data_IF_985246144770
#
_entry.id   IF_985246144770
#
_cell.length_a   1.000
_cell.length_b   1.000
_cell.length_c   1.000
_cell.angle_alpha   90.00
_cell.angle_beta   90.00
_cell.angle_gamma   90.00
#
_symmetry.space_group_name_H-M   'P 1'
#
loop_
_entity.id
_entity.type
_entity.pdbx_description
1 polymer ?
#
# COMPACT_ATOMS: atom_id res chain seq x y z
N UNK A 1 14.35 0.03 3.78
CA UNK A 1 13.72 -1.03 4.13
C UNK A 1 13.13 -2.22 3.33
N UNK A 2 12.75 -2.22 2.28
CA UNK A 2 12.61 -2.73 1.13
C UNK A 2 13.23 -4.40 0.78
N UNK A 3 14.75 -4.23 1.15
CA UNK A 3 15.37 -5.25 1.28
C UNK A 3 15.12 -6.04 2.78
N UNK A 4 14.96 -5.24 3.30
CA UNK A 4 14.79 -6.60 5.02
C UNK A 4 13.16 -6.63 5.10
N UNK A 5 12.24 -6.27 4.22
CA UNK A 5 10.95 -7.55 3.99
C UNK A 5 11.02 -8.52 3.32
N UNK A 6 11.86 -7.99 1.63
CA UNK A 6 12.04 -9.14 0.72
C UNK A 6 12.73 -10.38 1.59
N UNK A 7 13.80 -10.27 1.98
CA UNK A 7 14.44 -10.97 2.93
C UNK A 7 14.01 -12.20 3.92
N UNK A 8 13.26 -11.16 4.76
CA UNK A 8 12.43 -11.86 5.64
C UNK A 8 11.38 -12.70 5.02
N UNK A 9 10.66 -12.59 4.02
CA UNK A 9 9.48 -13.27 3.29
C UNK A 9 9.77 -14.00 2.35
N UNK A 10 11.48 -14.05 1.87
CA UNK A 10 11.27 -14.51 0.73
C UNK A 10 10.75 -15.68 -0.01
N UNK A 11 10.87 -16.88 1.19
CA UNK A 11 9.95 -18.27 1.27
C UNK A 11 8.92 -17.72 0.38
N UNK A 12 7.99 -16.82 0.76
CA UNK A 12 5.90 -16.92 0.69
C UNK A 12 6.46 -16.28 -0.61
N UNK A 13 7.13 -14.72 -0.89
CA UNK A 13 7.32 -14.01 -1.94
C UNK A 13 7.74 -15.30 -3.40
N UNK A 14 8.51 -15.68 -3.01
CA UNK A 14 9.30 -17.26 -4.08
C UNK A 14 8.53 -18.04 -4.41
N UNK A 15 7.44 -18.90 -3.46
CA UNK A 15 6.45 -19.62 -3.79
C UNK A 15 5.13 -18.94 -4.51
N UNK A 16 4.74 -17.26 -4.19
CA UNK A 16 3.31 -16.76 -4.35
C UNK A 16 3.68 -16.46 -5.88
N UNK A 17 5.32 -15.81 -6.43
CA UNK A 17 5.66 -15.77 -7.65
C UNK A 17 6.20 -17.01 -8.37
N UNK A 18 6.56 -17.56 -8.28
CA UNK A 18 6.62 -19.01 -9.17
C UNK A 18 5.41 -19.70 -9.45
N UNK A 19 3.88 -20.05 -8.34
CA UNK A 19 3.04 -20.34 -8.81
C UNK A 19 2.14 -19.34 -9.60
N UNK A 20 2.40 -18.20 -9.55
CA UNK A 20 2.01 -17.17 -10.59
C UNK A 20 2.46 -16.86 -11.88
N UNK A 21 3.33 -17.91 -11.97
CA UNK A 21 4.14 -17.68 -13.50
C UNK A 21 3.56 -19.40 -14.05
N UNK A 22 3.57 -20.38 -13.03
CA UNK A 22 3.03 -21.19 -13.94
C UNK A 22 1.63 -21.55 -14.06
N UNK A 23 0.97 -20.26 -13.48
CA UNK A 23 -0.53 -20.44 -13.65
C UNK A 23 -0.93 -19.34 -15.07
N UNK A 24 0.17 -18.42 -15.21
CA UNK A 24 0.29 -17.72 -16.40
C UNK A 24 0.71 -18.56 -17.76
N UNK A 25 1.68 -19.29 -17.78
CA UNK A 25 2.14 -20.28 -18.59
C UNK A 25 1.49 -21.51 -18.88
N UNK A 26 0.24 -21.95 -17.67
CA UNK A 26 -0.89 -22.55 -18.08
C UNK A 26 -2.07 -22.22 -18.72
N UNK A 27 -2.61 -20.84 -18.38
CA UNK A 27 -3.52 -20.01 -19.20
C UNK A 27 -3.14 -19.86 -20.72
N UNK A 28 -2.03 -19.94 -20.84
CA UNK A 28 -1.52 -19.43 -21.88
C UNK A 28 -1.36 -20.69 -22.85
N UNK A 29 -0.95 -21.96 -22.40
CA UNK A 29 -1.26 -22.94 -23.02
C UNK A 29 -2.48 -24.16 -23.15
N UNK A 30 -3.31 -23.01 -22.57
CA UNK A 30 -5.03 -23.78 -22.28
C UNK A 30 -5.28 -23.15 -23.61
N UNK A 31 -5.10 -22.17 -24.07
CA UNK A 31 -5.44 -21.34 -25.52
C UNK A 31 -4.70 -21.60 -26.27
N UNK A 32 -3.53 -22.21 -26.40
CA UNK A 32 -3.03 -22.66 -27.43
C UNK A 32 -3.37 -24.15 -27.74
N UNK A 33 -3.74 -25.03 -26.67
CA UNK A 33 -4.38 -26.48 -27.11
C UNK A 33 -5.90 -26.21 -27.26
N UNK A 34 -6.00 -25.08 -26.71
CA UNK A 34 -7.95 -25.25 -27.89
C UNK A 34 -7.69 -24.99 -29.29
N UNK A 35 -6.44 -23.77 -29.46
CA UNK A 35 -6.61 -23.40 -31.18
C UNK A 35 -6.19 -25.02 -31.60
N UNK A 36 -5.44 -25.51 -31.56
CA UNK A 36 -4.56 -26.90 -31.85
C UNK A 36 -6.21 -27.53 -32.08
N UNK A 37 -7.31 -28.09 -30.84
CA UNK A 37 -8.16 -28.50 -30.95
C UNK A 37 -9.19 -28.17 -32.09
N UNK A 38 -9.38 -26.83 -32.15
CA UNK A 38 -10.20 -26.63 -33.11
C UNK A 38 -9.85 -26.55 -34.62
N UNK A 39 -8.31 -26.65 -34.71
CA UNK A 39 -7.64 -26.67 -35.94
C UNK A 39 -7.62 -28.17 -36.44
N UNK A 40 -7.99 -29.11 -35.86
CA UNK A 40 -7.96 -30.49 -36.22
C UNK A 40 -9.98 -30.99 -36.02
N UNK A 41 -10.49 -30.01 -35.45
CA UNK A 41 -12.13 -30.52 -35.06
C UNK A 41 -12.71 -31.65 -36.50
N UNK A 42 -12.06 -31.05 -37.57
CA UNK A 42 -12.72 -32.11 -38.77
C UNK A 42 -11.87 -33.30 -39.47
N UNK A 43 -10.58 -33.20 -38.98
CA UNK A 43 -9.77 -33.48 -39.73
C UNK A 43 -9.50 -35.57 -38.58
N UNK A 44 -9.34 -35.48 -37.77
CA UNK A 44 -9.17 -36.60 -36.43
C UNK A 44 -9.41 -36.49 -35.34
N UNK A 45 -9.80 -37.10 -34.25
CA UNK A 45 -10.13 -36.81 -32.89
C UNK A 45 -8.57 -37.10 -32.14
N UNK A 46 -8.10 -36.30 -31.42
CA UNK A 46 -6.83 -36.36 -31.37
C UNK A 46 -7.22 -36.22 -29.67
N UNK A 47 -7.40 -37.39 -28.81
CA UNK A 47 -6.97 -37.36 -27.37
C UNK A 47 -6.42 -37.17 -26.83
N UNK A 48 -4.97 -36.73 -27.26
CA UNK A 48 -3.79 -36.42 -26.18
C UNK A 48 -3.79 -34.97 -26.46
N UNK A 49 -4.59 -34.26 -27.16
CA UNK A 49 -4.69 -32.65 -27.05
C UNK A 49 -5.86 -32.16 -26.23
N UNK A 50 -7.01 -33.19 -26.35
CA UNK A 50 -8.10 -33.19 -25.01
C UNK A 50 -7.66 -33.36 -23.68
N UNK A 51 -6.95 -34.46 -23.89
CA UNK A 51 -6.01 -34.57 -22.22
C UNK A 51 -5.54 -33.35 -21.67
N UNK A 52 -4.75 -32.91 -22.80
CA UNK A 52 -3.62 -31.57 -22.37
C UNK A 52 -4.11 -30.65 -22.53
N UNK A 53 -5.58 -30.33 -23.23
CA UNK A 53 -6.28 -29.19 -23.11
C UNK A 53 -7.22 -29.40 -21.58
N UNK A 54 -7.55 -30.37 -20.96
CA UNK A 54 -8.04 -30.49 -19.70
C UNK A 54 -7.47 -30.76 -18.61
N UNK A 55 -6.12 -30.97 -18.64
CA UNK A 55 -4.91 -30.81 -17.61
C UNK A 55 -4.74 -29.37 -17.22
N UNK A 56 -4.89 -28.88 -18.30
CA UNK A 56 -4.08 -27.19 -17.83
C UNK A 56 -5.34 -26.30 -17.57
N UNK A 57 -6.61 -27.05 -17.57
CA UNK A 57 -7.85 -26.13 -17.38
C UNK A 57 -7.54 -26.55 -16.26
N UNK A 58 -7.93 -27.84 -15.69
CA UNK A 58 -7.90 -28.20 -14.33
C UNK A 58 -7.29 -27.73 -13.47
N UNK A 59 -5.36 -27.41 -13.76
CA UNK A 59 -4.36 -27.14 -13.11
C UNK A 59 -4.49 -25.94 -12.64
N UNK A 60 -5.45 -24.69 -13.18
CA UNK A 60 -5.40 -23.50 -13.41
C UNK A 60 -5.64 -23.24 -11.68
N UNK A 61 -6.70 -23.53 -11.63
CA UNK A 61 -8.03 -23.38 -10.70
C UNK A 61 -7.07 -24.14 -9.11
N UNK A 62 -6.48 -25.21 -9.30
CA UNK A 62 -5.96 -26.49 -8.29
C UNK A 62 -4.94 -25.33 -7.80
N UNK A 63 -3.65 -24.54 -8.85
CA UNK A 63 -2.43 -23.80 -8.68
C UNK A 63 -2.90 -22.80 -7.62
N UNK A 64 -4.08 -22.05 -8.70
CA UNK A 64 -4.31 -20.68 -8.13
C UNK A 64 -5.06 -20.82 -6.46
N UNK A 65 -5.68 -22.14 -6.05
CA UNK A 65 -5.61 -22.39 -4.77
C UNK A 65 -4.66 -22.37 -3.77
N UNK A 66 -3.39 -23.14 -4.52
CA UNK A 66 -1.84 -23.57 -3.54
C UNK A 66 -1.63 -21.53 -3.36
N UNK A 67 -1.86 -20.64 -4.68
CA UNK A 67 -1.27 -19.60 -4.49
C UNK A 67 -2.12 -18.88 -3.25
N UNK A 68 -2.97 -19.15 -2.94
CA UNK A 68 -4.02 -18.51 -1.63
C UNK A 68 -3.11 -18.45 -0.20
N UNK A 69 -2.73 -19.49 -0.01
CA UNK A 69 -1.47 -19.84 1.43
C UNK A 69 -0.55 -18.74 1.55
N UNK A 70 0.61 -19.10 0.56
CA UNK A 70 1.59 -17.53 0.73
C UNK A 70 0.85 -16.01 0.49
N UNK A 71 0.05 -15.68 -0.02
CA UNK A 71 -0.81 -14.99 -0.87
C UNK A 71 -1.12 -14.10 0.70
N UNK A 72 -1.75 -15.09 1.29
CA UNK A 72 -2.80 -14.89 2.95
C UNK A 72 -1.38 -14.50 3.53
N UNK A 73 -0.37 -14.98 3.77
CA UNK A 73 0.78 -15.11 4.65
C UNK A 73 1.16 -13.37 4.26
N UNK A 74 1.46 -13.22 3.03
CA UNK A 74 2.50 -12.29 2.70
C UNK A 74 1.71 -10.98 3.13
N UNK A 75 0.30 -10.89 3.13
CA UNK A 75 -0.65 -10.02 3.27
C UNK A 75 -0.90 -9.29 4.52
N UNK A 76 -1.40 -10.50 5.46
CA UNK A 76 -1.19 -9.82 6.99
C UNK A 76 0.81 -9.84 7.67
N UNK A 77 1.47 -10.99 6.58
CA UNK A 77 2.66 -10.65 7.74
C UNK A 77 3.86 -9.28 7.33
N UNK A 78 3.51 -9.29 6.21
CA UNK A 78 4.16 -7.49 5.87
C UNK A 78 3.78 -6.85 7.11
N UNK A 79 2.32 -6.53 6.60
CA UNK A 79 1.45 -5.35 7.90
C UNK A 79 1.71 -5.52 8.99
N UNK A 80 1.60 -6.64 9.97
CA UNK A 80 2.35 -7.15 11.24
C UNK A 80 3.69 -6.89 11.04
N UNK A 81 4.49 -7.30 10.41
CA UNK A 81 5.88 -7.67 10.65
C UNK A 81 6.29 -5.53 10.49
N UNK A 82 5.40 -5.18 9.65
CA UNK A 82 6.05 -3.35 9.82
C UNK A 82 5.06 -2.95 11.08
N UNK A 83 4.49 -3.03 12.05
CA UNK A 83 3.97 -2.57 12.88
C UNK A 83 4.77 -3.17 13.96
N UNK A 84 5.30 -4.26 14.02
CA UNK A 84 6.14 -4.55 15.10
C UNK A 84 7.61 -3.82 15.20
N UNK A 85 7.89 -3.24 13.70
CA UNK A 85 9.24 -2.77 13.65
C UNK A 85 9.11 -1.58 14.03
N UNK A 86 7.63 -0.84 14.12
CA UNK A 86 7.25 0.36 14.50
C UNK A 86 7.43 0.47 16.36
N UNK A 87 6.88 -0.84 16.48
CA UNK A 87 6.68 -0.88 18.18
C UNK A 87 8.08 -1.06 18.52
N UNK A 88 9.42 -1.66 17.84
CA UNK A 88 10.66 -1.65 18.16
C UNK A 88 11.36 -0.48 18.20
N UNK A 89 10.88 0.44 16.79
CA UNK A 89 11.38 1.71 16.78
C UNK A 89 10.87 2.68 18.30
N UNK A 90 9.81 2.34 18.10
CA UNK A 90 8.88 3.61 19.15
C UNK A 90 9.80 3.13 20.99
N UNK A 91 10.46 1.60 20.96
CA UNK A 91 10.44 1.76 22.44
C UNK A 91 12.31 2.37 22.72
N UNK A 92 12.67 2.48 21.12
CA UNK A 92 14.22 3.18 21.18
C UNK A 92 14.15 4.87 20.88
N UNK A 93 13.07 5.48 20.91
CA UNK A 93 13.16 7.14 20.51
C UNK A 93 13.48 7.83 21.52
N UNK A 94 13.65 8.79 21.69
CA UNK A 94 13.97 9.79 23.19
C UNK A 94 12.37 9.88 23.59
N UNK A 95 12.44 10.55 24.68
CA UNK A 95 11.00 10.92 25.48
C UNK A 95 10.48 12.29 24.44
N UNK A 96 11.30 13.28 24.67
CA UNK A 96 11.03 14.46 23.28
C UNK A 96 10.47 14.44 21.87
N UNK A 97 11.33 13.37 21.16
CA UNK A 97 10.40 12.86 20.30
C UNK A 97 9.47 12.10 20.02
N UNK A 98 9.14 11.38 20.99
CA UNK A 98 7.80 10.58 21.41
C UNK A 98 6.37 11.74 21.79
N UNK A 99 6.98 13.30 22.31
CA UNK A 99 5.96 14.31 22.97
C UNK A 99 5.39 14.83 21.64
N UNK A 100 6.84 15.36 20.65
CA UNK A 100 6.71 15.98 19.53
C UNK A 100 5.83 15.41 18.48
N UNK A 101 5.81 13.94 18.60
CA UNK A 101 5.04 12.64 17.32
C UNK A 101 3.70 13.28 17.99
N UNK A 102 3.13 12.90 19.35
CA UNK A 102 2.03 12.57 19.58
C UNK A 102 1.55 11.01 19.52
N UNK A 103 0.64 10.30 20.44
CA UNK A 103 0.42 8.79 20.46
C UNK A 103 -0.71 8.73 19.20
N UNK A 104 -1.48 9.63 19.11
CA UNK A 104 -3.06 9.55 18.09
C UNK A 104 -1.96 9.81 16.58
N UNK A 105 -1.36 10.50 16.41
CA UNK A 105 -0.67 10.72 15.31
C UNK A 105 0.46 9.79 14.44
N UNK A 106 1.23 9.31 15.94
CA UNK A 106 1.92 8.15 15.49
C UNK A 106 1.15 6.74 15.33
N UNK A 107 0.12 6.60 15.83
CA UNK A 107 -0.80 5.28 15.58
C UNK A 107 -1.00 5.40 14.26
N UNK A 108 -1.99 6.58 14.17
CA UNK A 108 -2.10 6.46 12.68
C UNK A 108 -1.05 6.50 11.48
N UNK A 109 -0.24 7.28 11.53
CA UNK A 109 1.16 7.29 10.96
C UNK A 109 2.11 5.51 10.85
N UNK A 110 1.49 4.70 11.68
CA UNK A 110 1.98 3.34 11.81
C UNK A 110 0.81 2.81 10.67
N UNK A 111 -0.80 2.33 11.61
CA UNK A 111 -1.60 2.03 10.54
C UNK A 111 -1.53 2.41 9.32
N UNK A 112 -1.69 3.63 8.81
CA UNK A 112 -1.80 3.91 7.19
C UNK A 112 0.03 3.44 6.70
N UNK A 113 1.05 3.47 7.59
CA UNK A 113 2.08 3.04 6.48
C UNK A 113 2.18 1.94 6.60
N UNK A 114 1.88 1.39 7.16
CA UNK A 114 2.05 -0.28 7.71
C UNK A 114 1.17 -1.23 6.39
N UNK A 115 0.11 -0.37 6.08
CA UNK A 115 -1.25 -0.90 4.68
C UNK A 115 -0.27 -0.56 3.35
N UNK A 116 0.19 1.25 3.62
CA UNK A 116 0.80 0.84 2.20
C UNK A 116 1.80 0.47 2.15
N UNK A 117 2.93 0.27 2.87
CA UNK A 117 4.13 -0.81 3.12
C UNK A 117 3.70 -2.35 2.37
N UNK A 118 2.27 -2.83 2.91
CA UNK A 118 1.86 -3.91 2.14
C UNK A 118 1.22 -4.64 0.73
N UNK A 119 0.95 -2.94 0.56
CA UNK A 119 0.02 -2.53 -0.81
C UNK A 119 1.59 -2.38 -2.41
N UNK A 120 2.24 -1.75 -1.73
CA UNK A 120 3.35 -1.79 -2.02
C UNK A 120 4.28 -2.68 -2.50
N UNK A 121 4.52 -3.82 -1.61
CA UNK A 121 5.38 -4.79 -1.76
C UNK A 121 4.52 -6.03 -2.26
N UNK A 122 3.26 -6.13 -2.02
CA UNK A 122 2.57 -7.00 -2.35
C UNK A 122 1.55 -7.10 -3.68
N UNK A 123 0.62 -6.28 -3.30
CA UNK A 123 -0.20 -5.28 -4.73
C UNK A 123 0.12 -4.83 -5.66
N UNK A 124 1.71 -4.24 -5.52
CA UNK A 124 2.44 -3.28 -6.83
C UNK A 124 2.96 -4.45 -6.91
N UNK A 125 4.42 -4.87 -6.68
CA UNK A 125 5.66 -5.92 -7.05
C UNK A 125 5.41 -7.01 -6.93
N UNK A 126 4.56 -7.25 -6.00
CA UNK A 126 4.44 -8.97 -5.77
C UNK A 126 3.42 -9.50 -7.48
N UNK A 127 2.13 -8.56 -7.82
CA UNK A 127 1.39 -8.51 -8.88
C UNK A 127 2.24 -7.97 -9.95
N UNK A 128 3.43 -7.50 -10.33
CA UNK A 128 4.08 -7.40 -11.42
C UNK A 128 4.65 -9.03 -12.22
N UNK A 129 5.02 -9.03 -10.84
CA UNK A 129 6.36 -10.15 -10.91
C UNK A 129 5.53 -11.09 -11.12
N UNK A 130 4.57 -11.81 -10.78
CA UNK A 130 3.47 -12.74 -10.44
C UNK A 130 2.38 -13.07 -12.10
N UNK A 131 2.01 -12.10 -12.38
CA UNK A 131 0.88 -11.74 -13.47
C UNK A 131 1.09 -10.89 -14.30
N UNK A 132 1.31 -9.58 -14.31
CA UNK A 132 1.83 -8.84 -15.48
C UNK A 132 2.92 -9.33 -16.22
N UNK A 133 3.78 -9.79 -16.03
CA UNK A 133 5.63 -9.93 -17.07
C UNK A 133 4.72 -11.04 -17.09
N UNK A 134 4.65 -12.10 -16.69
CA UNK A 134 4.56 -13.51 -17.34
C UNK A 134 3.73 -13.12 -18.41
N UNK A 135 1.85 -13.56 -18.21
CA UNK A 135 1.23 -13.04 -18.64
C UNK A 135 1.22 -12.49 -19.86
N UNK A 136 1.89 -10.96 -20.20
CA UNK A 136 2.32 -10.45 -21.07
C UNK A 136 3.45 -11.32 -21.82
N UNK A 137 4.42 -11.49 -21.67
CA UNK A 137 5.22 -12.53 -22.16
C UNK A 137 4.83 -13.87 -22.54
N UNK A 138 4.10 -14.51 -22.09
CA UNK A 138 3.95 -16.07 -22.72
C UNK A 138 2.65 -15.81 -23.72
N UNK A 139 1.76 -14.94 -23.46
CA UNK A 139 0.67 -14.34 -24.64
C UNK A 139 1.33 -14.10 -25.93
N UNK A 140 1.90 -13.08 -25.83
CA UNK A 140 2.81 -12.75 -26.90
C UNK A 140 4.54 -13.81 -27.79
N UNK A 141 4.68 -14.81 -26.92
CA UNK A 141 5.36 -15.19 -27.62
C UNK A 141 4.25 -16.11 -28.34
N UNK A 142 2.90 -16.79 -27.67
CA UNK A 142 2.35 -17.60 -28.51
C UNK A 142 1.73 -16.90 -29.52
N UNK A 143 1.08 -15.60 -29.59
CA UNK A 143 0.64 -14.89 -30.67
C UNK A 143 2.13 -14.75 -31.57
N UNK A 144 3.58 -14.85 -31.49
CA UNK A 144 4.22 -14.80 -32.37
C UNK A 144 4.69 -16.13 -33.13
N UNK A 145 4.01 -17.03 -32.49
CA UNK A 145 3.97 -18.68 -32.72
C UNK A 145 2.81 -18.97 -34.28
N UNK A 146 1.70 -18.07 -33.77
CA UNK A 146 0.48 -18.19 -34.35
C UNK A 146 1.19 -17.28 -36.02
N UNK A 147 1.22 -15.89 -35.38
CA UNK A 147 1.57 -15.42 -37.14
C UNK A 147 2.38 -13.84 -36.56
N UNK A 148 3.83 -13.76 -36.59
CA UNK A 148 4.69 -12.58 -36.21
C UNK A 148 4.37 -11.49 -36.38
N UNK A 149 3.46 -11.34 -37.81
CA UNK A 149 2.65 -9.61 -38.73
C UNK A 149 2.01 -9.43 -37.99
N UNK A 150 1.64 -9.95 -36.65
CA UNK A 150 0.28 -9.86 -35.88
C UNK A 150 1.37 -8.23 -34.64
N UNK A 151 2.60 -9.12 -34.15
CA UNK A 151 3.40 -8.40 -32.82
C UNK A 151 2.92 -6.95 -33.07
N UNK A 152 4.04 -6.07 -34.10
CA UNK A 152 3.61 -4.83 -34.40
C UNK A 152 2.44 -3.73 -34.47
N UNK A 153 1.35 -4.20 -34.52
CA UNK A 153 -0.35 -3.88 -34.26
C UNK A 153 0.00 -3.90 -33.18
N UNK A 154 -0.02 -4.92 -31.99
CA UNK A 154 -0.13 -5.18 -30.89
C UNK A 154 0.97 -4.26 -29.99
N UNK A 155 1.59 -4.45 -30.48
CA UNK A 155 2.96 -3.09 -29.73
C UNK A 155 2.46 -1.98 -30.02
N UNK A 156 2.14 -1.26 -31.21
CA UNK A 156 1.29 -0.07 -31.51
C UNK A 156 0.33 -0.08 -30.08
N UNK A 157 -0.69 -0.75 -30.24
CA UNK A 157 -1.86 -0.58 -28.93
C UNK A 157 -1.23 -0.72 -27.70
N UNK A 158 -0.31 -1.18 -27.95
CA UNK A 158 0.38 -1.17 -26.08
C UNK A 158 0.46 0.31 -25.97
N UNK A 159 1.46 1.04 -26.95
CA UNK A 159 2.00 2.31 -26.95
C UNK A 159 0.37 3.75 -26.64
N UNK A 160 -0.44 3.41 -27.14
CA UNK A 160 -1.56 4.02 -26.83
C UNK A 160 -1.97 3.80 -26.20
N UNK A 161 -2.13 2.64 -25.75
CA UNK A 161 -2.72 2.43 -24.75
C UNK A 161 -1.37 3.30 -22.86
N UNK A 162 -0.40 2.98 -23.33
CA UNK A 162 0.84 3.13 -22.54
C UNK A 162 0.31 4.87 -21.92
N UNK A 163 0.05 6.08 -22.99
CA UNK A 163 -0.26 6.81 -23.38
C UNK A 163 -1.11 7.32 -22.89
N UNK A 164 -2.73 6.73 -23.19
CA UNK A 164 -4.00 6.88 -22.45
C UNK A 164 -4.02 6.85 -21.16
N UNK A 165 -3.14 5.91 -20.25
CA UNK A 165 -3.10 5.72 -19.34
C UNK A 165 -2.06 6.83 -18.11
N UNK A 166 -1.35 7.34 -19.14
CA UNK A 166 -0.41 8.51 -18.52
C UNK A 166 -1.35 9.86 -18.54
N UNK A 167 -2.57 9.93 -19.09
CA UNK A 167 -3.01 11.19 -19.26
C UNK A 167 -4.19 10.97 -17.89
N UNK A 168 -4.74 9.62 -17.77
CA UNK A 168 -5.57 9.13 -17.02
C UNK A 168 -5.03 9.50 -15.45
N UNK A 169 -3.63 9.00 -15.46
CA UNK A 169 -3.29 9.00 -14.67
C UNK A 169 -3.04 10.39 -13.48
N UNK A 170 -2.20 11.15 -14.81
CA UNK A 170 -2.37 12.65 -14.12
C UNK A 170 -3.62 13.45 -13.39
N UNK A 171 -4.69 13.02 -14.43
CA UNK A 171 -6.52 13.24 -14.18
C UNK A 171 -6.66 12.92 -12.29
N UNK A 172 -6.50 11.50 -12.39
CA UNK A 172 -6.79 10.86 -11.50
C UNK A 172 -6.04 11.21 -9.97
N UNK A 173 -4.95 11.57 -9.99
CA UNK A 173 -3.93 11.96 -9.19
C UNK A 173 -4.11 13.06 -8.36
N UNK A 174 -4.66 14.43 -9.34
CA UNK A 174 -5.58 15.75 -9.13
C UNK A 174 -6.16 15.61 -8.35
N UNK A 175 -7.51 14.31 -8.62
CA UNK A 175 -8.60 14.61 -8.03
C UNK A 175 -8.51 13.56 -6.34
N UNK A 176 -7.24 12.81 -6.71
CA UNK A 176 -7.60 11.88 -5.56
C UNK A 176 -6.66 12.73 -4.54
N UNK A 177 -5.65 13.77 -4.86
CA UNK A 177 -4.99 14.99 -3.56
C UNK A 177 -6.34 15.39 -2.85
N UNK A 178 -7.08 15.88 -3.59
CA UNK A 178 -8.16 16.57 -3.67
C UNK A 178 -9.43 16.20 -3.00
N UNK A 179 -9.86 14.99 -2.94
CA UNK A 179 -10.11 13.90 -1.87
C UNK A 179 -10.04 13.49 -0.36
N UNK A 180 -8.36 13.63 -0.75
CA UNK A 180 -7.89 12.85 0.47
C UNK A 180 -7.71 14.12 1.86
N UNK A 181 -7.63 15.66 1.11
CA UNK A 181 -7.83 16.43 1.87
C UNK A 181 -9.10 16.94 2.33
N UNK A 182 -10.15 16.59 1.30
CA UNK A 182 -11.63 16.75 2.27
C UNK A 182 -11.86 15.38 3.23
N UNK A 183 -11.49 14.08 2.75
CA UNK A 183 -11.61 13.18 3.68
C UNK A 183 -11.00 13.39 5.30
N UNK A 184 -9.82 14.23 4.89
CA UNK A 184 -8.69 14.12 6.27
C UNK A 184 -9.80 15.44 6.95
N UNK A 185 -10.34 16.80 6.80
CA UNK A 185 -11.01 17.57 7.20
C UNK A 185 -12.19 16.94 7.44
N UNK A 186 -12.83 16.11 6.44
CA UNK A 186 -14.28 15.52 7.51
C UNK A 186 -14.02 14.72 8.57
N UNK A 187 -12.73 13.85 9.00
CA UNK A 187 -12.34 13.70 10.13
C UNK A 187 -12.02 13.87 11.04
N UNK A 188 -11.46 14.84 10.83
CA UNK A 188 -11.08 16.01 11.92
C UNK A 188 -12.44 16.21 12.86
N UNK A 189 -13.52 16.64 11.94
CA UNK A 189 -14.90 17.25 12.41
C UNK A 189 -15.31 15.86 13.01
N UNK A 190 -15.63 14.69 12.78
CA UNK A 190 -15.93 13.48 12.92
C UNK A 190 -15.63 13.05 14.28
N UNK A 191 -14.21 13.63 14.85
CA UNK A 191 -13.23 13.10 16.08
C UNK A 191 -13.64 14.34 16.66
N UNK A 192 -13.49 15.48 16.69
CA UNK A 192 -14.03 16.45 17.39
C UNK A 192 -15.26 16.00 17.99
N UNK A 193 -16.39 15.90 17.04
CA UNK A 193 -17.94 15.49 17.20
C UNK A 193 -17.81 14.65 18.27
N UNK A 194 -16.61 13.39 18.54
CA UNK A 194 -16.63 12.53 19.38
C UNK A 194 -16.16 12.82 20.66
N UNK A 195 -14.88 13.25 20.83
CA UNK A 195 -13.96 13.61 21.64
C UNK A 195 -14.45 14.93 22.42
N UNK A 196 -15.52 15.68 22.24
CA UNK A 196 -15.87 16.63 22.88
C UNK A 196 -17.09 16.88 23.01
N UNK A 197 -18.06 15.71 23.55
CA UNK A 197 -19.22 15.31 23.52
C UNK A 197 -19.34 16.30 24.83
N UNK A 198 -19.17 16.84 25.70
CA UNK A 198 -19.57 17.28 27.04
C UNK A 198 -19.61 19.15 26.40
N UNK A 199 -18.53 19.48 25.42
CA UNK A 199 -19.04 20.53 25.17
C UNK A 199 -19.94 21.16 24.41
N UNK A 200 -20.07 19.94 23.34
CA UNK A 200 -21.56 20.21 21.96
C UNK A 200 -22.70 19.86 23.48
N UNK A 201 -22.71 19.39 24.45
CA UNK A 201 -24.18 19.31 24.90
C UNK A 201 -24.19 20.41 25.62
N UNK A 202 -23.23 20.81 26.42
CA UNK A 202 -23.54 22.19 27.35
C UNK A 202 -23.85 23.11 26.51
N UNK A 203 -23.17 23.71 25.40
CA UNK A 203 -23.69 24.54 24.23
C UNK A 203 -24.94 24.31 23.37
N UNK A 204 -25.31 23.22 23.45
CA UNK A 204 -26.93 22.70 22.55
C UNK A 204 -26.21 23.13 21.07
N UNK A 205 -24.99 23.02 20.26
CA UNK A 205 -24.45 22.87 19.41
C UNK A 205 -24.61 21.53 18.75
N UNK A 206 -24.40 20.53 19.03
CA UNK A 206 -24.20 19.37 18.39
C UNK A 206 -25.13 19.16 17.07
N UNK A 207 -26.50 19.65 16.43
CA UNK A 207 -26.87 19.68 15.30
C UNK A 207 -26.32 20.51 14.32
N UNK A 208 -25.75 21.67 14.61
CA UNK A 208 -24.76 22.00 13.76
C UNK A 208 -23.91 21.67 13.51
N UNK A 209 -22.99 20.73 14.52
CA UNK A 209 -21.61 19.79 14.13
C UNK A 209 -22.38 18.44 13.31
N UNK A 210 -23.17 17.99 13.41
CA UNK A 210 -23.97 16.83 12.17
C UNK A 210 -24.27 17.27 11.12
N UNK A 211 -24.64 18.93 11.08
CA UNK A 211 -24.83 19.76 9.53
C UNK A 211 -23.92 19.71 9.18
N UNK A 212 -23.24 20.69 9.67
CA UNK A 212 -21.53 20.85 8.90
C UNK A 212 -21.18 19.44 8.65
N UNK A 213 -20.82 18.32 9.34
CA UNK A 213 -20.21 16.68 8.71
C UNK A 213 -20.96 16.74 7.66
N UNK A 214 -21.97 16.62 7.97
CA UNK A 214 -23.44 16.27 6.37
C UNK A 214 -23.07 16.93 5.21
N UNK A 215 -22.88 18.19 5.31
CA UNK A 215 -22.35 18.90 4.28
C UNK A 215 -21.27 18.35 3.13
N UNK A 216 -20.43 18.44 4.49
CA UNK A 216 -18.63 17.64 3.64
C UNK A 216 -18.67 16.69 3.58
N UNK A 217 -19.57 15.87 3.93
CA UNK A 217 -19.94 14.44 3.67
C UNK A 217 -20.04 14.48 2.40
N UNK A 218 -20.93 14.90 1.89
CA UNK A 218 -22.04 14.77 0.51
C UNK A 218 -21.09 15.63 -0.73
N UNK A 219 -20.21 16.67 -0.30
CA UNK A 219 -19.23 17.20 -0.96
C UNK A 219 -18.30 16.16 -1.39
N UNK A 220 -17.35 15.73 -0.23
CA UNK A 220 -16.92 14.23 -0.57
C UNK A 220 -17.49 13.20 -1.47
N UNK A 221 -18.13 12.79 -0.97
CA UNK A 221 -19.06 11.74 -1.80
C UNK A 221 -19.28 12.20 -3.34
N UNK A 222 -20.35 13.15 -3.56
CA UNK A 222 -19.92 13.98 -4.88
C UNK A 222 -18.41 13.73 -5.96
N UNK A 223 -17.43 14.17 -4.98
CA UNK A 223 -16.20 14.72 -5.71
C UNK A 223 -15.32 12.76 -6.19
N UNK A 224 -15.70 11.83 -5.08
CA UNK A 224 -15.40 10.77 -5.04
C UNK A 224 -16.30 9.78 -6.09
N UNK A 225 -17.56 10.15 -6.59
CA UNK A 225 -18.50 9.77 -7.51
C UNK A 225 -18.12 10.24 -9.29
N UNK A 226 -17.87 11.39 -8.89
CA UNK A 226 -16.45 12.45 -10.31
C UNK A 226 -15.26 11.54 -10.47
N UNK A 227 -14.89 11.21 -9.69
CA UNK A 227 -13.63 10.50 -9.69
C UNK A 227 -13.83 8.97 -10.15
N UNK A 228 -14.51 8.26 -9.63
CA UNK A 228 -15.04 7.08 -10.07
C UNK A 228 -15.67 6.90 -11.70
N UNK A 229 -16.91 8.00 -11.81
CA UNK A 229 -16.66 8.12 -12.95
C UNK A 229 -15.81 8.22 -14.24
N UNK A 230 -14.98 9.47 -14.32
CA UNK A 230 -13.64 9.26 -14.93
C UNK A 230 -13.23 8.28 -15.09
N UNK A 231 -12.88 7.21 -13.72
CA UNK A 231 -12.22 6.14 -14.13
C UNK A 231 -12.78 5.53 -15.24
N UNK A 232 -14.33 4.87 -14.55
CA UNK A 232 -15.34 3.92 -15.43
C UNK A 232 -15.12 4.20 -17.11
N UNK A 233 -15.53 5.97 -17.18
CA UNK A 233 -15.42 6.20 -18.77
C UNK A 233 -13.96 5.99 -19.10
N UNK A 234 -12.72 5.74 -18.77
CA UNK A 234 -11.48 5.39 -19.06
C UNK A 234 -11.66 4.34 -19.21
N UNK A 235 -11.58 2.93 -18.03
CA UNK A 235 -11.50 1.46 -18.46
C UNK A 235 -13.08 1.66 -19.51
N UNK A 236 -14.10 1.79 -20.17
CA UNK A 236 -15.11 1.46 -21.10
C UNK A 236 -14.13 2.36 -22.48
N UNK A 237 -13.51 3.51 -22.42
CA UNK A 237 -12.72 3.61 -23.99
C UNK A 237 -11.70 2.99 -24.02
N UNK A 238 -10.58 2.43 -22.63
CA UNK A 238 -10.13 1.30 -22.88
C UNK A 238 -10.48 -0.06 -23.55
N UNK A 239 -11.56 -0.52 -22.78
CA UNK A 239 -12.25 -1.79 -23.46
C UNK A 239 -12.70 -1.77 -25.04
N UNK A 240 -13.23 0.02 -25.47
CA UNK A 240 -13.16 -0.18 -26.81
C UNK A 240 -12.43 -0.32 -28.14
N UNK A 241 -11.13 0.46 -27.47
CA UNK A 241 -10.01 0.33 -28.13
C UNK A 241 -9.68 -1.51 -28.45
N UNK A 242 -10.04 -1.86 -27.01
CA UNK A 242 -9.34 -3.25 -27.08
C UNK A 242 -10.48 -4.26 -28.44
N UNK A 243 -11.63 -3.84 -28.15
CA UNK A 243 -12.82 -4.29 -28.85
C UNK A 243 -12.18 -3.71 -30.64
N UNK A 244 -12.40 -2.95 -30.67
CA UNK A 244 -11.78 -2.21 -32.28
C UNK A 244 -10.38 -3.18 -32.86
N UNK A 245 -9.60 -3.11 -32.10
CA UNK A 245 -8.51 -4.47 -31.91
C UNK A 245 -8.47 -5.53 -32.90
N UNK A 246 -9.31 -6.09 -31.57
CA UNK A 246 -10.15 -7.21 -32.05
C UNK A 246 -10.78 -8.06 -33.28
N UNK A 247 -11.56 -6.70 -33.53
CA UNK A 247 -12.38 -6.58 -35.20
C UNK A 247 -11.56 -6.52 -35.77
N UNK A 248 -10.36 -5.24 -36.10
CA UNK A 248 -9.50 -5.08 -37.01
C UNK A 248 -8.77 -6.87 -37.28
N UNK A 249 -8.52 -7.35 -36.44
CA UNK A 249 -7.88 -8.49 -36.73
C UNK A 249 -8.96 -9.57 -37.52
N UNK A 250 -9.71 -9.55 -36.89
CA UNK A 250 -10.84 -10.16 -37.56
C UNK A 250 -11.26 -9.86 -39.16
N UNK A 251 -11.60 -8.39 -39.15
CA UNK A 251 -11.23 -8.27 -40.75
C UNK A 251 -10.27 -7.94 -41.53
N UNK A 252 -9.05 -8.27 -41.22
CA UNK A 252 -8.09 -8.65 -41.71
C UNK A 252 -7.41 -9.88 -42.28
N UNK A 253 -8.14 -10.57 -41.55
CA UNK A 253 -7.92 -12.22 -41.54
C UNK A 253 -9.38 -12.47 -42.95
N UNK A 254 -10.40 -11.90 -42.61
CA UNK A 254 -11.59 -12.28 -43.70
C UNK A 254 -11.23 -11.90 -44.90
N UNK A 255 -10.20 -10.81 -44.79
CA UNK A 255 -9.71 -10.02 -46.28
C UNK A 255 -8.04 -10.38 -46.86
N UNK A 256 -8.11 -11.81 -45.89
CA UNK A 256 -6.73 -12.76 -46.38
C UNK A 256 -5.51 -11.89 -46.72
N UNK A 257 -5.11 -10.71 -45.55
CA UNK A 257 -4.12 -9.87 -45.56
C UNK A 257 -3.38 -10.51 -44.43
N UNK A 258 -3.80 -11.12 -44.02
CA UNK A 258 -3.12 -11.92 -42.67
C UNK A 258 -4.31 -13.88 -42.67
N UNK A 259 -3.46 -14.67 -42.95
CA UNK A 259 -3.78 -15.78 -43.27
C UNK A 259 -3.81 -16.58 -42.08
N UNK A 260 -5.49 -16.75 -41.16
CA UNK A 260 -5.27 -17.64 -40.01
C UNK A 260 -6.12 -18.55 -40.11
N UNK A 261 -6.16 -19.32 -39.52
CA UNK A 261 -6.99 -20.82 -39.30
C UNK A 261 -7.82 -20.41 -38.39
N UNK A 262 -9.14 -20.86 -38.25
CA UNK A 262 -10.20 -20.28 -37.68
C UNK A 262 -9.50 -20.95 -35.88
N UNK A 263 -9.21 -21.31 -35.74
CA UNK A 263 -8.15 -21.53 -34.28
C UNK A 263 -7.31 -20.54 -33.43
N UNK A 264 -6.87 -20.31 -34.83
CA UNK A 264 -5.45 -19.34 -34.60
C UNK A 264 -6.59 -18.14 -34.88
N UNK A 265 -7.51 -17.41 -35.33
CA UNK A 265 -8.47 -16.34 -35.27
C UNK A 265 -8.67 -16.53 -33.76
N UNK A 266 -9.40 -17.29 -33.06
CA UNK A 266 -10.09 -17.77 -31.68
C UNK A 266 -9.11 -17.33 -30.90
N UNK A 267 -7.83 -18.00 -31.30
CA UNK A 267 -6.97 -17.76 -30.15
C UNK A 267 -6.01 -16.08 -29.88
N UNK A 268 -5.96 -15.89 -31.40
CA UNK A 268 -5.46 -14.55 -30.84
C UNK A 268 -6.73 -13.20 -30.37
N UNK A 269 -8.02 -13.52 -30.43
CA UNK A 269 -8.55 -12.65 -29.99
C UNK A 269 -8.68 -13.01 -28.33
N UNK A 270 -8.33 -13.95 -28.04
CA UNK A 270 -8.42 -14.92 -26.45
C UNK A 270 -7.27 -13.88 -25.80
N UNK A 271 -6.08 -14.54 -26.82
CA UNK A 271 -4.69 -13.72 -26.09
C UNK A 271 -4.89 -12.09 -25.86
N UNK A 272 -5.25 -11.33 -26.85
CA UNK A 272 -5.40 -9.97 -26.72
C UNK A 272 -6.15 -9.59 -25.82
N UNK A 273 -7.44 -10.44 -24.90
CA UNK A 273 -8.23 -10.61 -23.62
C UNK A 273 -7.17 -10.44 -22.74
N UNK A 274 -5.97 -11.70 -22.56
CA UNK A 274 -4.97 -11.75 -21.35
C UNK A 274 -3.89 -11.02 -21.61
N UNK A 275 -3.84 -10.19 -22.76
CA UNK A 275 -2.31 -8.86 -22.38
C UNK A 275 -3.00 -7.66 -22.02
N UNK A 276 -4.35 -7.23 -22.21
CA UNK A 276 -4.82 -5.88 -22.47
C UNK A 276 -5.07 -5.59 -20.66
N UNK A 277 -6.33 -7.05 -20.16
CA UNK A 277 -6.53 -6.59 -19.24
C UNK A 277 -5.60 -6.58 -17.64
N UNK A 278 -4.70 -7.12 -17.76
CA UNK A 278 -3.87 -7.01 -17.21
C UNK A 278 -3.42 -5.60 -17.03
N UNK A 279 -2.60 -4.89 -17.98
CA UNK A 279 -2.19 -3.42 -18.24
C UNK A 279 -3.52 -2.89 -17.55
N UNK A 280 -5.01 -3.14 -17.92
CA UNK A 280 -5.85 -1.76 -17.14
C UNK A 280 -6.00 -1.77 -15.77
N UNK A 281 -5.28 -3.04 -15.46
CA UNK A 281 -5.63 -3.39 -13.78
C UNK A 281 -4.25 -2.74 -13.09
N UNK A 282 -2.94 -2.78 -13.88
CA UNK A 282 -2.08 -2.59 -13.79
C UNK A 282 -1.89 -0.71 -13.32
N UNK A 283 -2.53 -0.24 -14.26
CA UNK A 283 -2.48 1.00 -14.29
C UNK A 283 -3.39 2.03 -12.84
N UNK A 284 -4.22 1.28 -12.59
CA UNK A 284 -5.53 1.43 -11.45
C UNK A 284 -4.36 1.18 -9.99
N UNK A 285 -3.46 0.25 -10.32
CA UNK A 285 -2.57 -0.01 -9.29
C UNK A 285 -1.14 1.04 -8.68
N UNK A 286 -1.08 1.28 -10.18
CA UNK A 286 -0.09 2.43 -10.22
C UNK A 286 0.11 3.59 -9.39
N UNK A 287 -1.52 3.99 -9.66
CA UNK A 287 -1.91 5.59 -9.19
C UNK A 287 -1.76 5.17 -7.43
N UNK A 288 -2.68 3.88 -7.21
CA UNK A 288 -2.74 3.46 -5.62
C UNK A 288 -0.93 3.42 -5.12
N UNK A 289 0.03 2.71 -5.69
CA UNK A 289 1.48 3.31 -5.88
C UNK A 289 1.77 4.35 -4.85
N UNK A 290 1.65 5.17 -5.90
CA UNK A 290 2.16 6.39 -5.93
C UNK A 290 1.52 7.40 -4.74
N UNK A 291 0.62 7.03 -4.40
CA UNK A 291 -0.45 7.35 -3.02
C UNK A 291 0.31 6.44 -1.44
N UNK A 292 0.11 5.07 -1.79
CA UNK A 292 1.15 5.22 -0.76
C UNK A 292 2.54 4.88 -0.30
N UNK A 293 3.27 4.85 -1.75
CA UNK A 293 4.90 5.54 -1.59
C UNK A 293 4.71 6.80 -0.53
N UNK A 294 3.71 7.73 -1.07
CA UNK A 294 3.70 8.90 0.27
C UNK A 294 3.65 8.48 1.92
N UNK A 295 2.94 7.69 2.36
CA UNK A 295 2.55 7.27 2.90
C UNK A 295 3.64 6.23 4.07
N UNK A 296 3.92 5.59 2.94
CA UNK A 296 4.81 4.66 3.20
C UNK A 296 6.30 5.18 3.45
N UNK A 297 7.00 6.33 2.86
CA UNK A 297 8.36 7.34 3.07
C UNK A 297 8.14 7.98 4.75
N UNK A 298 6.95 8.73 4.83
CA UNK A 298 6.35 8.91 6.08
C UNK A 298 6.94 7.76 7.38
N UNK A 299 6.70 6.61 7.03
CA UNK A 299 6.71 5.75 8.37
C UNK A 299 8.09 5.19 8.14
N UNK A 300 8.83 5.11 6.83
CA UNK A 300 10.62 5.06 6.70
C UNK A 300 11.35 6.14 7.38
N UNK A 301 10.78 7.54 7.60
CA UNK A 301 11.19 8.90 7.73
C UNK A 301 11.21 8.78 9.40
N UNK A 302 10.19 7.60 10.22
CA UNK A 302 10.30 7.83 11.64
C UNK A 302 11.26 6.49 11.84
N UNK A 303 11.29 5.67 11.34
CA UNK A 303 12.08 4.44 11.21
C UNK A 303 13.74 4.95 11.01
N UNK A 304 14.02 6.28 10.47
CA UNK A 304 15.01 6.48 10.43
C UNK A 304 15.58 7.78 11.61
N UNK A 305 14.78 7.95 12.06
CA UNK A 305 14.85 8.97 13.41
C UNK A 305 15.98 8.32 14.47
N UNK A 306 16.99 9.20 15.00
CA UNK A 306 17.64 8.45 15.99
C UNK A 306 17.39 7.71 17.34
N UNK A 307 17.93 7.01 17.77
CA UNK A 307 17.81 6.35 18.70
C UNK A 307 18.26 6.84 19.79
N UNK A 308 17.91 6.61 21.08
CA UNK A 308 17.78 7.67 22.39
C UNK A 308 19.18 6.58 22.75
N UNK A 309 20.32 7.94 22.77
CA UNK A 309 21.91 6.94 23.29
C UNK A 309 21.93 6.57 24.70
N UNK A 310 20.91 7.10 25.44
CA UNK A 310 20.82 6.51 26.77
C UNK A 310 20.71 4.97 26.83
N UNK A 311 19.23 5.12 26.35
CA UNK A 311 19.00 3.64 26.12
C UNK A 311 19.72 2.35 25.42
N UNK A 312 21.10 2.95 24.38
CA UNK A 312 22.27 2.13 24.12
C UNK A 312 23.02 1.55 25.23
N UNK A 313 22.91 2.19 26.28
CA UNK A 313 23.96 2.06 27.05
C UNK A 313 23.40 0.72 28.59
N UNK A 314 25.04 -0.53 27.98
CA UNK A 314 24.67 -1.65 29.23
C UNK A 314 24.38 -0.96 30.56
N UNK A 315 23.74 -0.66 31.61
CA UNK A 315 23.84 -0.01 32.63
C UNK A 315 24.22 -1.39 33.28
N UNK A 316 25.69 -0.98 34.17
CA UNK A 316 25.94 -1.73 35.35
C UNK A 316 24.51 -1.56 36.21
N UNK A 317 24.02 -2.64 37.03
CA UNK A 317 23.42 -2.66 38.32
C UNK A 317 23.51 -1.52 39.21
N UNK A 318 22.58 -0.32 39.25
CA UNK A 318 22.90 0.32 39.92
C UNK A 318 23.21 0.61 41.52
N UNK A 319 24.06 0.68 42.18
CA UNK A 319 24.18 0.45 43.54
C UNK A 319 22.73 0.83 44.57
N UNK A 320 22.47 0.53 45.28
CA UNK A 320 21.36 1.34 46.02
C UNK A 320 21.44 2.28 46.25
N UNK A 321 20.65 3.76 45.77
CA UNK A 321 20.11 4.89 45.30
C UNK A 321 20.15 5.57 47.03
N UNK A 322 21.40 6.49 47.45
CA UNK A 322 20.85 6.82 48.89
C UNK A 322 20.20 8.08 48.90
N UNK A 323 20.64 9.12 47.34
CA UNK A 323 20.36 10.58 46.99
C UNK A 323 20.29 10.71 45.85
N UNK A 324 19.13 11.37 45.42
CA UNK A 324 18.85 12.42 44.30
C UNK A 324 19.04 13.51 44.48
N UNK A 325 20.69 13.97 43.48
CA UNK A 325 20.53 15.38 43.86
C UNK A 325 20.24 16.06 42.80
N UNK A 326 19.46 17.35 42.61
CA UNK A 326 19.96 18.31 41.14
C UNK A 326 20.55 19.52 41.91
N UNK A 327 21.39 20.34 40.69
CA UNK A 327 22.27 20.96 41.09
C UNK A 327 22.13 21.63 39.96
N UNK A 328 21.59 23.24 40.51
CA UNK A 328 21.45 24.58 39.32
C UNK A 328 20.76 24.23 37.67
N UNK A 329 19.98 22.86 38.34
CA UNK A 329 19.24 22.54 37.24
C UNK A 329 18.13 23.42 36.37
N UNK A 330 18.12 23.96 35.14
CA UNK A 330 17.48 24.45 33.97
C UNK A 330 17.06 23.84 33.44
N UNK A 331 15.63 23.99 32.91
CA UNK A 331 14.95 23.39 31.66
C UNK A 331 13.78 24.39 30.73
N UNK A 332 14.44 24.52 29.42
CA UNK A 332 13.64 25.12 28.52
C UNK A 332 13.07 24.73 27.40
N UNK A 333 11.80 24.67 27.20
CA UNK A 333 11.20 24.15 25.83
C UNK A 333 11.07 25.29 24.79
N UNK A 334 11.12 25.26 23.30
CA UNK A 334 11.16 26.27 22.57
C UNK A 334 11.24 27.93 23.05
N UNK A 335 12.46 27.64 23.71
CA UNK A 335 12.75 29.16 24.22
C UNK A 335 12.34 29.81 25.19
N UNK A 336 11.43 28.71 26.00
CA UNK A 336 10.49 29.07 27.20
C UNK A 336 11.19 28.86 28.59
N UNK A 337 11.76 29.47 28.79
CA UNK A 337 12.30 28.51 30.40
C UNK A 337 11.23 28.57 31.21
N UNK A 338 11.23 26.75 32.30
CA UNK A 338 10.12 26.34 32.48
C UNK A 338 10.53 26.30 33.92
N UNK A 339 11.86 26.04 34.22
CA UNK A 339 12.59 25.92 35.62
C UNK A 339 13.82 26.37 35.23
N UNK A 340 14.39 27.33 36.44
CA UNK A 340 15.61 28.16 36.44
C UNK A 340 16.24 27.49 37.58
N UNK A 341 17.49 27.09 37.79
CA UNK A 341 18.63 26.97 38.96
C UNK A 341 17.58 26.47 40.01
N UNK A 342 17.46 25.48 39.78
CA UNK A 342 16.35 24.19 40.90
C UNK A 342 17.66 23.47 41.68
N UNK A 343 17.61 23.27 42.40
CA UNK A 343 18.44 22.79 43.84
C UNK A 343 17.94 22.15 44.59
N UNK A 344 17.83 20.72 44.59
CA UNK A 344 17.27 20.25 45.53
C UNK A 344 17.77 18.68 45.62
N UNK A 345 17.38 17.96 46.89
CA UNK A 345 17.71 17.17 47.11
C UNK A 345 17.12 15.57 47.62
N UNK A 346 16.68 14.88 47.33
CA UNK A 346 15.96 13.85 47.96
C UNK A 346 16.50 12.51 48.34
N UNK A 347 16.56 12.67 49.75
CA UNK A 347 16.69 11.12 50.45
C UNK A 347 16.12 9.66 50.42
N UNK A 348 16.70 8.81 49.90
CA UNK A 348 15.74 6.59 50.01
C UNK A 348 15.12 7.53 51.47
N UNK A 349 13.82 6.80 51.24
CA UNK A 349 12.86 6.08 52.65
C UNK A 349 12.15 7.34 53.00
N UNK A 350 11.98 8.37 52.03
CA UNK A 350 11.09 9.39 52.43
C UNK A 350 10.24 10.32 51.02
N UNK A 351 9.40 10.53 51.84
CA UNK A 351 7.48 10.76 51.25
C UNK A 351 8.23 12.29 50.80
N UNK A 352 8.39 12.91 49.69
CA UNK A 352 7.65 14.12 49.27
C UNK A 352 6.38 14.45 48.54
N UNK A 353 6.13 15.79 49.25
CA UNK A 353 5.14 16.20 48.74
C UNK A 353 5.66 17.72 47.63
N UNK A 354 5.01 17.66 46.63
CA UNK A 354 5.41 18.53 45.18
C UNK A 354 3.92 19.29 45.43
N UNK A 355 4.41 21.06 45.95
CA UNK A 355 2.64 21.87 45.71
C UNK A 355 3.14 22.87 45.27
N UNK A 356 2.11 23.52 44.47
CA UNK A 356 2.19 24.66 43.38
C UNK A 356 1.50 25.06 42.53
N UNK A 357 0.94 26.25 41.88
CA UNK A 357 -0.12 26.04 41.12
C UNK A 357 0.63 25.11 39.73
N UNK A 358 -1.13 25.11 38.72
CA UNK A 358 -1.07 24.34 37.58
C UNK A 358 0.03 25.28 36.62
N UNK A 359 1.30 24.42 36.18
CA UNK A 359 1.82 25.09 35.27
C UNK A 359 3.35 25.61 35.70
N UNK A 360 3.57 25.15 36.83
CA UNK A 360 4.57 25.43 37.58
C UNK A 360 5.83 24.19 37.51
N UNK A 361 6.08 23.44 36.77
CA UNK A 361 7.09 22.87 36.03
C UNK A 361 7.07 21.63 36.58
N UNK A 362 5.89 21.26 37.98
CA UNK A 362 6.05 19.95 38.86
C UNK A 362 6.22 18.74 38.08
N UNK A 363 4.99 18.62 37.03
CA UNK A 363 5.55 17.14 35.52
C UNK A 363 6.88 17.06 35.43
N UNK A 364 7.20 18.46 35.04
CA UNK A 364 8.34 18.41 34.37
C UNK A 364 9.43 17.85 35.16
N UNK A 365 10.02 18.78 36.63
CA UNK A 365 10.80 18.26 37.11
C UNK A 365 10.47 16.62 37.67
N UNK A 366 9.12 15.92 37.67
CA UNK A 366 9.17 14.55 37.83
C UNK A 366 10.27 13.49 36.66
N UNK A 367 9.54 14.03 35.43
CA UNK A 367 10.15 14.01 34.52
C UNK A 367 11.67 13.92 33.99
N UNK A 368 12.14 14.97 34.40
CA UNK A 368 13.85 15.22 34.88
C UNK A 368 14.53 14.23 35.52
N UNK A 369 14.06 13.90 36.84
CA UNK A 369 14.20 13.00 38.16
C UNK A 369 14.03 11.54 37.64
N UNK A 370 13.51 11.41 36.83
CA UNK A 370 13.29 10.32 36.00
C UNK A 370 14.26 9.86 34.86
N UNK A 371 14.80 10.94 34.75
CA UNK A 371 15.73 10.83 33.14
C UNK A 371 14.99 10.59 32.10
N UNK A 372 13.55 11.17 31.75
CA UNK A 372 12.89 11.27 30.53
C UNK A 372 12.91 12.52 29.70
N UNK A 373 13.73 13.44 30.81
CA UNK A 373 13.81 14.49 29.71
C UNK A 373 15.35 15.14 30.46
N UNK A 374 16.21 15.53 29.68
CA UNK A 374 17.37 15.89 29.70
C UNK A 374 17.28 17.36 30.05
N UNK A 375 18.34 17.65 31.25
CA UNK A 375 18.13 19.60 31.85
C UNK A 375 19.00 20.35 30.58
N UNK A 376 18.29 21.57 30.42
CA UNK A 376 18.88 22.64 29.44
C UNK A 376 20.66 23.05 30.02
N UNK A 377 20.48 23.15 31.41
CA UNK A 377 21.67 23.35 32.15
C UNK A 377 21.81 22.20 33.38
N UNK A 378 22.32 22.03 34.32
CA UNK A 378 22.92 21.48 35.45
C UNK A 378 23.15 19.91 35.59
#
# INVERSE_FOLDING_TARGET
MTKKIWSHFQKSFTWYILIGVIVSLCSALAIYFFQQLLDHYQKSFQLGLLVAYGTTIILIPLLSYCEQKPKAYLTNGIYFYLKKLSLIKMSKISYEEYLKLGAGALLQKVEVGAAAGRNIHLNFYGRLFRELIPETLFNLFFIALIDKKLLPAILIGYVIVFILTKILLKTLQKMKEKTLISEEAMNATLIRGMTELVTFRINRKYKKEIENYALMAEENSQNITKMTMIHEFFFGFFALLVALIKVSIVVLSFTNVVTLSLGGLVAIVMYIDRIYTPIAIFNVLFVQYNLDKVAYQRLEDFYKKEDDPDLAVSGKALPEIQTISLKDVCFSVDSQTIMSQQNRQFSMNKTYGLIGKSGTGKSTLIKLILGLLKPTEG
#
